data_IF_645461530137
#
_entry.id   IF_645461530137
#
_cell.length_a   1.000
_cell.length_b   1.000
_cell.length_c   1.000
_cell.angle_alpha   90.00
_cell.angle_beta   90.00
_cell.angle_gamma   90.00
#
_symmetry.space_group_name_H-M   'P 1'
#
loop_
_entity.id
_entity.type
_entity.pdbx_description
1 polymer ?
#
# COMPACT_ATOMS: atom_id res chain seq x y z
N UNK A 1 10.52 13.62 -7.95
CA UNK A 1 10.58 12.67 -6.85
C UNK A 1 11.41 12.90 -5.62
N UNK A 2 12.95 13.49 -6.03
CA UNK A 2 13.49 14.68 -5.03
C UNK A 2 12.39 15.57 -4.36
N UNK A 3 11.75 16.65 -5.29
CA UNK A 3 10.96 17.59 -4.07
C UNK A 3 9.50 16.69 -3.34
N UNK A 4 9.22 15.25 -3.49
CA UNK A 4 8.40 14.75 -2.86
C UNK A 4 9.13 14.08 -1.36
N UNK A 5 10.48 13.68 -1.77
CA UNK A 5 11.15 13.39 -0.86
C UNK A 5 11.56 14.25 0.38
N UNK A 6 12.10 15.89 0.15
CA UNK A 6 12.17 16.63 0.87
C UNK A 6 11.17 17.24 1.42
N UNK A 7 9.55 17.21 0.46
CA UNK A 7 8.55 17.62 1.35
C UNK A 7 8.21 16.59 2.36
N UNK A 8 8.31 15.41 2.65
CA UNK A 8 8.15 14.17 3.49
C UNK A 8 9.14 14.60 4.38
N UNK A 9 10.08 14.69 4.04
CA UNK A 9 11.21 14.96 5.20
C UNK A 9 10.67 16.33 5.97
N UNK A 10 10.35 17.46 5.44
CA UNK A 10 10.07 18.87 5.94
C UNK A 10 8.90 18.84 6.79
N UNK A 11 7.99 17.46 6.40
CA UNK A 11 6.64 17.79 7.36
C UNK A 11 7.01 16.65 8.34
N UNK A 12 7.51 15.53 8.36
CA UNK A 12 8.11 14.81 9.27
C UNK A 12 8.59 15.44 10.51
N UNK A 13 9.76 16.55 10.33
CA UNK A 13 10.44 17.29 11.08
C UNK A 13 9.66 17.78 12.22
N UNK A 14 8.51 18.02 11.94
CA UNK A 14 7.41 18.89 12.55
C UNK A 14 7.08 17.58 14.01
N UNK A 15 6.64 16.52 13.14
CA UNK A 15 6.29 14.98 13.88
C UNK A 15 7.40 14.69 15.00
N UNK A 16 8.44 14.73 14.80
CA UNK A 16 9.80 13.98 15.51
C UNK A 16 9.36 14.23 16.91
N UNK A 17 8.59 14.71 17.53
CA UNK A 17 8.67 14.48 19.02
C UNK A 17 7.45 13.20 19.60
N UNK A 18 6.96 12.86 18.16
CA UNK A 18 5.73 11.52 19.05
C UNK A 18 5.75 11.18 17.94
N UNK A 19 4.94 9.63 18.39
CA UNK A 19 4.87 8.49 17.81
C UNK A 19 3.51 8.50 16.73
N UNK A 20 4.35 8.39 15.38
CA UNK A 20 3.74 8.29 14.17
C UNK A 20 3.36 7.44 13.05
N UNK A 21 2.39 7.25 12.33
CA UNK A 21 2.42 5.91 11.28
C UNK A 21 1.99 7.15 9.78
N UNK A 22 2.91 5.95 9.06
CA UNK A 22 2.54 6.45 7.37
C UNK A 22 1.71 5.69 6.70
N UNK A 23 0.43 6.28 5.90
CA UNK A 23 0.35 5.85 4.91
C UNK A 23 0.64 5.73 3.67
N UNK A 24 0.93 4.93 2.89
CA UNK A 24 1.25 5.12 1.33
C UNK A 24 -0.14 4.86 0.88
N UNK A 25 -0.66 5.23 -0.03
CA UNK A 25 -2.15 4.96 -0.89
C UNK A 25 -1.43 4.60 -2.28
N UNK A 26 -1.46 3.38 -2.94
CA UNK A 26 -0.51 3.07 -4.16
C UNK A 26 -1.70 3.02 -5.49
N UNK A 27 -3.04 2.75 -4.84
CA UNK A 27 -4.08 2.91 -5.69
C UNK A 27 -4.23 3.50 -7.22
N UNK A 28 -3.97 4.80 -7.10
CA UNK A 28 -3.67 5.55 -8.53
C UNK A 28 -2.77 5.73 -9.05
N UNK A 29 -1.15 4.87 -8.71
CA UNK A 29 0.15 5.51 -9.06
C UNK A 29 0.71 4.19 -10.08
N UNK A 30 0.91 4.88 -11.64
CA UNK A 30 1.03 4.79 -12.77
C UNK A 30 2.60 3.84 -12.57
N UNK A 31 2.81 2.40 -12.43
CA UNK A 31 4.52 2.17 -13.29
C UNK A 31 5.50 2.95 -13.06
N UNK A 32 5.12 3.48 -14.25
CA UNK A 32 6.73 4.86 -14.79
C UNK A 32 6.58 6.23 -13.60
N UNK A 33 5.65 6.27 -12.24
CA UNK A 33 6.05 7.19 -11.49
C UNK A 33 6.09 6.24 -10.07
N UNK A 34 6.60 5.42 -10.43
CA UNK A 34 7.01 4.30 -8.54
C UNK A 34 8.41 4.37 -8.49
N UNK A 35 8.72 4.60 -7.81
CA UNK A 35 10.31 4.77 -7.34
C UNK A 35 10.69 2.97 -7.44
N UNK A 36 12.36 3.49 -7.58
CA UNK A 36 13.17 2.15 -8.16
C UNK A 36 13.79 2.06 -6.57
N UNK A 37 14.51 0.80 -7.03
CA UNK A 37 14.98 0.36 -5.40
C UNK A 37 16.42 1.63 -5.90
N UNK A 38 16.95 2.18 -6.22
CA UNK A 38 18.31 2.82 -6.14
C UNK A 38 17.30 4.11 -5.15
N UNK A 39 16.61 4.47 -5.39
CA UNK A 39 15.62 5.87 -4.73
C UNK A 39 15.42 4.94 -3.67
N UNK A 40 14.88 4.26 -3.07
CA UNK A 40 14.22 3.52 -1.85
C UNK A 40 15.59 3.60 -0.96
N UNK A 41 17.03 3.24 -1.52
CA UNK A 41 17.78 3.37 -0.73
C UNK A 41 18.18 4.52 -0.08
N UNK A 42 18.17 5.55 -1.35
CA UNK A 42 18.73 6.97 -0.66
C UNK A 42 17.95 7.43 0.10
N UNK A 43 16.35 7.35 -0.10
CA UNK A 43 15.51 8.03 0.59
C UNK A 43 15.38 7.58 2.13
N UNK A 44 15.63 6.25 2.12
CA UNK A 44 15.96 5.44 3.71
C UNK A 44 17.24 6.17 4.06
N UNK A 45 18.39 5.88 3.72
CA UNK A 45 19.85 6.46 4.30
C UNK A 45 19.57 8.01 4.20
N UNK A 46 18.70 9.36 3.94
CA UNK A 46 17.95 10.07 4.27
C UNK A 46 17.44 10.76 5.56
N UNK A 47 16.62 9.62 5.61
CA UNK A 47 15.68 9.82 6.52
C UNK A 47 16.49 9.78 7.97
N UNK A 48 16.10 10.66 8.82
CA UNK A 48 16.93 10.92 10.17
C UNK A 48 16.92 9.74 11.08
N UNK A 49 17.44 9.05 11.89
CA UNK A 49 17.60 8.45 13.05
C UNK A 49 16.55 8.75 13.63
N UNK A 50 15.99 9.60 14.15
CA UNK A 50 14.92 10.17 14.89
C UNK A 50 13.71 9.65 14.60
N UNK A 51 13.65 10.17 13.50
CA UNK A 51 12.26 9.73 12.31
C UNK A 51 11.91 7.97 12.30
N UNK A 52 12.75 7.76 11.85
CA UNK A 52 12.69 5.99 12.12
C UNK A 52 12.72 5.58 13.29
N UNK A 53 13.26 6.27 14.56
CA UNK A 53 12.38 5.71 15.59
C UNK A 53 10.91 5.66 15.91
N UNK A 54 10.50 6.42 15.59
CA UNK A 54 8.97 7.36 16.02
C UNK A 54 8.23 6.61 15.22
N UNK A 55 8.88 6.46 13.89
CA UNK A 55 7.36 5.77 13.18
C UNK A 55 6.52 4.39 13.64
N UNK A 56 6.19 4.45 14.16
CA UNK A 56 5.09 2.72 14.39
C UNK A 56 4.46 2.07 13.52
N UNK A 57 4.31 2.79 12.74
CA UNK A 57 3.89 1.88 11.63
C UNK A 57 4.36 2.58 9.76
N UNK A 58 4.52 1.87 9.00
CA UNK A 58 4.25 2.35 7.46
C UNK A 58 3.18 1.53 6.74
N UNK A 59 2.38 1.70 6.87
CA UNK A 59 1.22 1.25 6.17
C UNK A 59 0.76 1.19 4.40
N UNK A 60 1.06 0.26 3.43
CA UNK A 60 0.84 0.48 2.10
C UNK A 60 -0.69 -0.30 1.47
N UNK A 61 -1.59 0.89 1.38
CA UNK A 61 -2.49 0.59 1.13
C UNK A 61 -2.79 0.12 -0.60
N UNK A 62 -3.24 -0.26 -0.66
CA UNK A 62 -3.62 -0.98 -2.13
C UNK A 62 -1.92 -1.51 -3.02
N UNK A 63 -1.33 -2.28 -1.68
CA UNK A 63 0.28 -2.61 -2.47
C UNK A 63 -0.19 -3.44 -4.19
N UNK A 64 0.55 -2.70 -4.96
CA UNK A 64 1.04 -3.18 -5.98
C UNK A 64 2.31 -4.59 -6.08
N UNK A 65 2.23 -5.56 -7.03
CA UNK A 65 2.97 -6.42 -7.47
C UNK A 65 4.39 -5.84 -7.44
N UNK A 66 4.64 -4.83 -8.38
CA UNK A 66 5.84 -3.96 -8.02
C UNK A 66 6.30 -3.45 -6.91
N UNK A 67 5.76 -2.54 -5.68
CA UNK A 67 6.08 -2.24 -4.64
C UNK A 67 6.95 -3.56 -3.44
N UNK A 68 5.52 -4.33 -3.41
CA UNK A 68 5.84 -5.77 -3.03
C UNK A 68 7.45 -6.27 -3.39
N UNK A 69 7.52 -6.51 -4.81
CA UNK A 69 9.64 -7.22 -5.43
C UNK A 69 10.11 -6.07 -4.84
N UNK A 70 10.19 -4.45 -4.92
CA UNK A 70 11.06 -3.58 -4.94
C UNK A 70 11.39 -3.95 -3.53
N UNK A 71 10.33 -3.86 -2.60
CA UNK A 71 10.50 -3.92 -1.03
C UNK A 71 11.54 -5.20 -1.16
N UNK A 72 10.84 -6.40 -1.06
CA UNK A 72 11.63 -7.46 -0.67
C UNK A 72 13.19 -7.71 -1.07
N UNK A 73 13.17 -7.18 -2.48
CA UNK A 73 14.54 -6.96 -3.01
C UNK A 73 16.02 -5.90 -2.56
N UNK A 74 14.82 -4.50 -1.72
CA UNK A 74 15.46 -3.54 -0.52
C UNK A 74 16.08 -4.31 0.98
N UNK A 75 15.20 -5.58 1.62
CA UNK A 75 15.56 -5.68 2.58
C UNK A 75 16.80 -5.68 2.83
N UNK A 76 18.08 -5.82 2.20
CA UNK A 76 19.56 -5.82 2.54
C UNK A 76 20.20 -4.80 3.14
N UNK A 77 19.25 -3.84 2.87
CA UNK A 77 19.78 -2.48 2.82
C UNK A 77 19.04 -1.52 4.09
N UNK A 78 17.64 -2.40 4.56
CA UNK A 78 16.78 -1.41 5.28
C UNK A 78 17.01 -2.56 6.66
N UNK A 79 16.89 -1.72 7.72
CA UNK A 79 17.05 -2.67 9.02
C UNK A 79 15.88 -3.34 9.13
N UNK A 80 15.84 -4.14 9.27
CA UNK A 80 14.66 -5.60 9.89
C UNK A 80 13.45 -4.76 10.47
N UNK A 81 14.18 -4.50 12.14
CA UNK A 81 13.28 -3.24 12.34
C UNK A 81 12.77 -2.06 11.88
N UNK A 82 12.73 -1.99 10.95
CA UNK A 82 12.16 -1.17 9.98
C UNK A 82 11.43 -2.03 9.16
N UNK A 83 11.84 -3.08 8.23
CA UNK A 83 10.86 -3.68 8.04
C UNK A 83 9.63 -4.41 8.23
N UNK A 84 10.02 -4.57 9.91
CA UNK A 84 9.03 -4.79 10.46
C UNK A 84 7.77 -3.95 10.56
N UNK A 85 8.08 -2.89 10.41
CA UNK A 85 7.00 -1.95 10.50
C UNK A 85 6.44 -1.72 9.29
N UNK A 86 6.53 -2.02 8.13
CA UNK A 86 5.75 -2.18 6.96
C UNK A 86 4.49 -3.03 7.76
N UNK A 87 3.48 -2.98 7.20
CA UNK A 87 2.61 -3.14 6.61
C UNK A 87 1.66 -3.42 5.41
N UNK A 88 1.08 -4.40 4.68
CA UNK A 88 0.17 -4.08 3.99
C UNK A 88 -1.85 -4.07 3.89
N UNK A 89 -2.38 -3.15 3.68
CA UNK A 89 -3.88 -3.22 3.37
C UNK A 89 -4.40 -3.69 2.05
N UNK A 90 -5.01 -4.25 1.72
CA UNK A 90 -5.55 -4.56 0.66
C UNK A 90 -6.74 -4.12 -0.17
N UNK A 91 -7.53 -3.63 0.61
CA UNK A 91 -8.21 -2.66 0.86
C UNK A 91 -8.51 -1.47 2.05
N UNK A 92 -9.23 -0.96 1.25
CA UNK A 92 -9.69 0.72 2.58
C UNK A 92 -10.52 0.18 3.76
N UNK A 93 -11.35 -0.83 3.85
CA UNK A 93 -11.93 -1.79 4.93
C UNK A 93 -11.19 -2.22 5.61
N UNK A 94 -9.94 -3.17 5.05
CA UNK A 94 -8.27 -3.45 5.85
C UNK A 94 -7.63 -2.41 6.34
N UNK A 95 -7.61 -1.44 6.18
CA UNK A 95 -7.31 0.20 6.35
C UNK A 95 -7.51 0.25 7.59
N UNK A 96 -9.17 0.32 7.26
CA UNK A 96 -9.91 0.82 8.81
C UNK A 96 -9.45 -0.11 9.91
N UNK A 97 -9.50 -1.39 9.85
CA UNK A 97 -9.15 -1.92 10.95
C UNK A 97 -7.82 -1.65 11.65
N UNK A 98 -7.07 -1.17 11.11
CA UNK A 98 -5.37 -0.96 11.19
C UNK A 98 -5.27 0.71 12.03
N UNK A 99 -5.77 1.61 11.54
CA UNK A 99 -5.79 3.15 11.89
C UNK A 99 -7.60 3.25 11.95
N UNK A 100 -7.47 4.51 12.73
CA UNK A 100 -8.74 5.22 12.96
C UNK A 100 -9.20 6.41 11.67
N UNK A 101 -9.98 6.44 10.71
CA UNK A 101 -10.33 6.79 9.65
C UNK A 101 -10.49 8.43 9.48
N UNK A 102 -11.57 8.46 10.96
CA UNK A 102 -11.60 9.83 11.05
C UNK A 102 -10.67 10.80 10.97
N UNK A 103 -9.35 10.40 10.54
CA UNK A 103 -8.08 11.55 10.61
C UNK A 103 -7.06 11.46 9.22
N UNK A 104 -8.02 10.32 8.35
CA UNK A 104 -7.65 9.90 7.30
C UNK A 104 -8.13 10.48 6.08
N UNK A 105 -7.74 11.49 5.23
CA UNK A 105 -8.16 11.67 3.67
C UNK A 105 -7.46 11.20 2.68
N UNK A 106 -8.70 10.54 2.83
CA UNK A 106 -8.32 9.41 1.36
C UNK A 106 -8.29 10.34 0.05
N UNK A 107 -7.78 10.08 -0.77
CA UNK A 107 -7.91 10.85 -2.21
C UNK A 107 -8.74 10.30 -2.95
N UNK A 108 -9.41 10.87 -4.02
CA UNK A 108 -10.78 10.58 -4.74
C UNK A 108 -10.49 9.83 -5.79
N UNK A 109 -8.75 9.51 -5.75
CA UNK A 109 -8.64 8.21 -6.99
C UNK A 109 -8.12 7.04 -6.62
N UNK A 110 -8.08 7.40 -5.29
CA UNK A 110 -7.97 6.36 -4.15
C UNK A 110 -9.27 5.38 -4.30
N UNK A 111 -10.61 6.29 -3.73
CA UNK A 111 -11.52 5.87 -3.46
C UNK A 111 -11.81 5.12 -4.38
N UNK A 112 -12.23 5.53 -5.88
CA UNK A 112 -12.87 5.01 -7.49
C UNK A 112 -12.00 4.00 -7.72
N UNK A 113 -10.25 4.18 -7.30
CA UNK A 113 -9.72 2.72 -7.58
C UNK A 113 -10.28 1.26 -6.61
N UNK A 114 -10.66 1.43 -4.95
CA UNK A 114 -11.02 0.55 -4.44
C UNK A 114 -12.84 0.12 -4.74
N UNK A 115 -13.47 1.00 -5.10
CA UNK A 115 -14.96 0.59 -5.88
C UNK A 115 -14.94 -0.16 -7.12
N UNK A 116 -13.47 0.33 -7.69
CA UNK A 116 -13.85 -0.51 -9.38
C UNK A 116 -13.40 -1.63 -8.90
N UNK A 117 -12.28 -1.72 -7.70
CA UNK A 117 -12.15 -3.41 -7.56
C UNK A 117 -13.01 -3.91 -6.73
N UNK A 118 -14.11 -3.27 -6.14
CA UNK A 118 -15.34 -4.29 -5.62
C UNK A 118 -16.26 -4.85 -6.59
N UNK A 119 -16.06 -4.05 -6.99
CA UNK A 119 -17.26 -3.93 -8.67
C UNK A 119 -16.40 -5.21 -9.68
N UNK A 120 -15.72 -5.29 -9.63
CA UNK A 120 -14.88 -6.41 -10.76
C UNK A 120 -15.02 -7.68 -9.64
N UNK A 121 -14.75 -7.57 -8.64
CA UNK A 121 -15.04 -8.84 -7.60
C UNK A 121 -16.26 -9.61 -7.29
N UNK A 122 -17.46 -8.43 -7.25
CA UNK A 122 -18.82 -8.75 -7.23
C UNK A 122 -19.00 -9.46 -8.64
N UNK A 123 -18.57 -8.92 -9.83
CA UNK A 123 -19.24 -9.53 -11.16
C UNK A 123 -18.37 -10.85 -11.37
N UNK A 124 -17.09 -10.78 -11.09
CA UNK A 124 -16.51 -12.41 -11.10
C UNK A 124 -17.37 -13.56 -9.99
N UNK A 125 -17.79 -13.02 -9.29
CA UNK A 125 -18.59 -14.26 -8.12
C UNK A 125 -20.02 -14.59 -8.44
N UNK A 126 -20.33 -13.24 -9.16
CA UNK A 126 -21.58 -13.66 -10.24
C UNK A 126 -21.54 -14.47 -11.25
N UNK A 127 -20.55 -14.47 -12.17
CA UNK A 127 -20.11 -15.64 -12.82
C UNK A 127 -19.69 -16.69 -12.81
N UNK A 128 -19.50 -16.87 -11.38
CA UNK A 128 -18.91 -18.48 -10.90
C UNK A 128 -20.39 -19.26 -11.02
N UNK A 129 -21.19 -18.74 -9.95
CA UNK A 129 -22.26 -18.78 -9.42
C UNK A 129 -23.07 -19.09 -10.54
N UNK A 130 -22.80 -18.74 -11.67
CA UNK A 130 -24.20 -18.73 -12.55
C UNK A 130 -23.42 -19.50 -13.66
N UNK A 131 -22.25 -20.25 -13.46
CA UNK A 131 -21.49 -21.53 -14.94
C UNK A 131 -21.98 -22.32 -13.69
N UNK A 132 -22.24 -22.67 -12.24
CA UNK A 132 -21.81 -23.80 -11.36
C UNK A 132 -23.62 -24.06 -11.08
N UNK A 133 -24.52 -23.22 -11.59
CA UNK A 133 -25.92 -23.63 -11.56
C UNK A 133 -26.34 -24.40 -13.44
N UNK A 134 -25.27 -24.25 -14.06
CA UNK A 134 -25.51 -24.95 -15.71
C UNK A 134 -25.32 -26.31 -15.64
N UNK A 135 -26.33 -27.30 -15.35
CA UNK A 135 -26.29 -28.64 -15.12
C UNK A 135 -25.35 -29.00 -16.59
N UNK A 136 -24.64 -30.45 -16.00
CA UNK A 136 -23.71 -31.08 -17.05
C UNK A 136 -24.74 -32.41 -17.35
N UNK A 137 -25.10 -31.49 -18.72
CA UNK A 137 -25.85 -32.99 -19.57
C UNK A 137 -24.73 -33.64 -19.61
N UNK A 138 -25.20 -35.18 -19.04
CA UNK A 138 -24.94 -36.06 -18.76
C UNK A 138 -24.73 -36.62 -20.36
N UNK A 139 -23.88 -36.84 -20.32
CA UNK A 139 -23.42 -37.52 -22.19
C UNK A 139 -23.25 -39.16 -21.28
N UNK A 140 -24.52 -39.69 -21.70
CA UNK A 140 -24.99 -40.84 -21.78
C UNK A 140 -24.40 -41.77 -22.89
N UNK A 141 -23.61 -42.29 -23.87
CA UNK A 141 -22.76 -43.48 -24.40
C UNK A 141 -22.90 -44.81 -23.97
#
# INVERSE_FOLDING_TARGET
MENLFLYVISSLELLVAEDYMIIYMNGATPRRRMPGIGWLKRCYQMIDRRLRKNLKAMIIAHPSWFIRTVLAISRPFISEKFMNKIRYAHSLEELAEIVPMEHVEVPECVLQYDEDRIKAQKERMEQEQQQSKVPKEKNFD
#
